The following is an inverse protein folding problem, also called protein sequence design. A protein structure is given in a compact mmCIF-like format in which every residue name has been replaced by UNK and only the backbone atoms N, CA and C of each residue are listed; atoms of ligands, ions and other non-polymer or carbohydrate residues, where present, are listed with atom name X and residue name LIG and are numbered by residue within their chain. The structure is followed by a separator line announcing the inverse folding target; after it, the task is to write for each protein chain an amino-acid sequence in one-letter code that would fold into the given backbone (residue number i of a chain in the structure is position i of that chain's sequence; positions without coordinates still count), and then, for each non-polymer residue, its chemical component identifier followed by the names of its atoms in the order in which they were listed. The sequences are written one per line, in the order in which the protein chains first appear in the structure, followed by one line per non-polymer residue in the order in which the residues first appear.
data_IF_547925388508
#
_entry.id   IF_547925388508
#
_cell.length_a   1.000
_cell.length_b   1.000
_cell.length_c   1.000
_cell.angle_alpha   90.00
_cell.angle_beta   90.00
_cell.angle_gamma   90.00
#
_symmetry.space_group_name_H-M   'P 1'
#
loop_
_entity.id
_entity.type
_entity.pdbx_description
1 polymer ?
#
# COMPACT_ATOMS: atom_id res chain seq x y z
N UNK A 1 -5.69 -7.71 -23.62
CA UNK A 1 -5.20 -7.43 -21.78
C UNK A 1 -4.49 -6.50 -22.02
N UNK A 2 -4.64 -5.12 -20.97
CA UNK A 2 -3.51 -4.05 -20.56
C UNK A 2 -2.23 -4.87 -20.26
N UNK A 3 -1.62 -3.86 -20.07
CA UNK A 3 -0.12 -3.94 -19.02
C UNK A 3 -0.20 -4.42 -17.78
N UNK A 4 -1.23 -3.79 -16.65
CA UNK A 4 -1.52 -3.71 -15.66
C UNK A 4 -2.26 -5.24 -15.36
N UNK A 5 -2.91 -5.87 -15.92
CA UNK A 5 -3.62 -6.87 -15.98
C UNK A 5 -2.39 -8.52 -16.06
N UNK A 6 -1.78 -8.29 -16.90
CA UNK A 6 -0.48 -9.22 -17.46
C UNK A 6 -0.11 -8.72 -16.28
N UNK A 7 0.52 -7.91 -15.45
CA UNK A 7 1.55 -8.08 -14.17
C UNK A 7 0.80 -8.85 -13.29
N UNK A 8 -0.76 -7.94 -12.51
CA UNK A 8 -1.14 -8.63 -11.79
C UNK A 8 -1.37 -10.04 -11.52
N UNK A 9 -1.64 -10.60 -13.10
CA UNK A 9 -2.00 -12.34 -13.24
C UNK A 9 -0.63 -12.89 -12.61
N UNK A 10 0.81 -11.89 -13.36
CA UNK A 10 2.08 -12.96 -12.66
C UNK A 10 1.94 -12.60 -10.84
N UNK A 11 1.53 -11.66 -10.63
CA UNK A 11 1.64 -11.99 -8.76
C UNK A 11 1.44 -12.89 -8.25
N UNK A 12 -0.10 -13.57 -9.01
CA UNK A 12 -0.61 -14.43 -8.62
C UNK A 12 0.60 -16.41 -8.15
N UNK A 13 1.68 -15.76 -9.08
CA UNK A 13 2.41 -16.99 -9.31
C UNK A 13 3.18 -16.70 -8.52
N UNK A 14 3.54 -15.21 -7.59
CA UNK A 14 4.80 -14.97 -6.51
C UNK A 14 5.13 -15.39 -5.75
N UNK A 15 6.18 -16.27 -5.57
CA UNK A 15 6.35 -17.45 -4.15
C UNK A 15 6.27 -16.20 -2.44
N UNK A 16 5.71 -16.02 -1.99
CA UNK A 16 5.74 -15.35 -1.22
C UNK A 16 6.64 -16.44 0.41
N UNK A 17 7.76 -15.99 1.18
CA UNK A 17 8.28 -16.46 2.22
C UNK A 17 7.19 -16.75 3.29
N UNK A 18 7.68 -17.74 3.94
CA UNK A 18 6.14 -18.26 5.05
C UNK A 18 6.29 -17.44 6.36
N UNK A 19 7.34 -16.52 6.48
CA UNK A 19 6.94 -15.28 7.42
C UNK A 19 6.02 -14.46 7.03
N UNK A 20 5.64 -14.05 5.85
CA UNK A 20 5.02 -13.14 4.67
C UNK A 20 3.29 -14.10 4.76
N UNK A 21 3.19 -15.32 4.40
CA UNK A 21 2.26 -16.25 4.62
C UNK A 21 1.53 -15.80 6.14
N UNK A 22 2.15 -16.70 6.94
CA UNK A 22 1.94 -16.23 8.12
C UNK A 22 1.14 -14.71 9.00
N UNK A 23 2.05 -14.06 8.45
CA UNK A 23 1.71 -12.47 8.85
C UNK A 23 0.56 -12.36 7.60
N UNK A 24 0.01 -12.42 6.75
CA UNK A 24 -1.13 -12.21 6.03
C UNK A 24 -2.28 -12.77 6.61
N UNK A 25 -2.30 -13.74 6.87
CA UNK A 25 -3.42 -14.44 7.49
C UNK A 25 -3.52 -13.75 8.72
N UNK A 26 -2.70 -13.54 9.73
CA UNK A 26 -3.36 -13.04 10.91
C UNK A 26 -3.81 -11.52 10.49
N UNK A 27 -3.43 -11.02 9.09
CA UNK A 27 -4.30 -9.62 8.79
C UNK A 27 -5.36 -9.94 8.42
N UNK A 28 -5.85 -11.02 7.38
CA UNK A 28 -6.89 -11.38 6.67
C UNK A 28 -7.98 -11.77 7.64
N UNK A 29 -7.59 -12.16 8.51
CA UNK A 29 -8.52 -12.52 10.22
C UNK A 29 -8.75 -11.24 10.98
N UNK A 30 -7.91 -10.64 11.11
CA UNK A 30 -8.32 -9.49 11.75
C UNK A 30 -8.72 -8.27 10.58
N UNK A 31 -8.63 -8.24 10.03
CA UNK A 31 -9.24 -7.51 9.09
C UNK A 31 -10.92 -7.57 8.72
N UNK A 32 -10.70 -8.86 8.27
CA UNK A 32 -12.56 -9.82 8.16
C UNK A 32 -13.21 -9.10 8.97
N UNK A 33 -12.85 -9.26 10.14
CA UNK A 33 -13.72 -8.73 11.31
C UNK A 33 -14.33 -7.64 11.83
N UNK A 34 -13.70 -6.32 11.05
CA UNK A 34 -13.53 -5.00 10.99
C UNK A 34 -13.88 -4.45 9.56
N UNK A 35 -14.03 -4.82 8.34
CA UNK A 35 -13.88 -4.65 6.90
C UNK A 35 -14.91 -3.47 6.80
N UNK A 36 -16.19 -4.43 7.12
CA UNK A 36 -17.08 -3.90 6.97
C UNK A 36 -17.91 -2.64 7.96
N UNK A 37 -17.05 -2.13 9.12
CA UNK A 37 -17.63 -1.49 10.41
C UNK A 37 -16.49 -0.19 9.99
N UNK A 38 -15.48 -0.61 8.97
CA UNK A 38 -14.62 1.12 8.68
C UNK A 38 -14.77 1.21 7.20
N UNK A 39 -14.53 2.68 6.59
CA UNK A 39 -14.96 3.07 5.70
C UNK A 39 -13.09 3.41 4.65
N UNK A 40 -12.07 3.56 5.52
CA UNK A 40 -10.93 3.84 4.91
C UNK A 40 -9.46 2.86 6.12
N UNK A 41 -8.92 2.61 5.20
CA UNK A 41 -7.77 1.67 5.88
C UNK A 41 -6.41 3.48 4.83
N UNK A 42 -5.63 3.28 6.66
CA UNK A 42 -3.97 4.53 6.02
C UNK A 42 -2.88 3.19 6.56
N UNK A 43 -2.31 3.35 5.24
CA UNK A 43 -0.53 3.17 6.13
C UNK A 43 0.45 4.04 6.06
N UNK A 44 0.75 3.27 6.56
CA UNK A 44 1.81 4.56 7.82
C UNK A 44 3.20 4.21 7.81
N UNK A 45 3.67 4.83 7.05
CA UNK A 45 5.62 4.98 7.44
C UNK A 45 6.22 5.83 7.98
N UNK A 46 7.68 6.52 8.02
CA UNK A 46 7.69 7.83 8.61
C UNK A 46 7.89 8.91 7.77
N UNK A 47 8.14 8.91 6.57
CA UNK A 47 8.50 10.01 5.50
C UNK A 47 7.23 10.11 4.41
N UNK A 48 5.93 9.34 4.53
CA UNK A 48 5.09 9.18 3.52
C UNK A 48 5.59 9.32 1.94
N UNK A 49 6.64 8.86 1.78
CA UNK A 49 7.26 8.97 0.58
C UNK A 49 7.64 7.77 -0.72
N UNK A 50 7.74 6.52 -0.18
CA UNK A 50 8.50 5.29 -0.45
C UNK A 50 6.87 4.15 -0.33
N UNK A 51 7.09 3.63 0.99
CA UNK A 51 6.74 2.23 1.07
C UNK A 51 4.81 2.38 1.12
N UNK A 52 5.04 3.24 2.25
CA UNK A 52 3.12 3.46 2.28
C UNK A 52 2.50 3.94 1.22
N UNK A 53 3.55 4.92 -0.02
CA UNK A 53 2.52 5.41 -1.12
C UNK A 53 2.55 4.24 -2.35
N UNK A 54 3.44 3.28 -2.39
CA UNK A 54 3.31 2.01 -2.73
C UNK A 54 1.69 1.02 -2.50
N UNK A 55 1.95 1.22 -1.44
CA UNK A 55 0.32 0.57 -0.41
C UNK A 55 -0.60 1.10 -0.79
N UNK A 56 -0.88 2.55 -0.74
CA UNK A 56 -1.69 3.22 -0.76
C UNK A 56 -1.94 3.15 -2.65
N UNK A 57 -1.25 2.92 -3.61
CA UNK A 57 -1.38 2.72 -5.21
C UNK A 57 -1.97 1.51 -5.03
N UNK A 58 -1.36 0.40 -4.53
CA UNK A 58 -1.88 -0.67 -5.10
C UNK A 58 -3.04 -0.93 -4.20
N UNK A 59 -3.34 -0.87 -3.06
CA UNK A 59 -4.73 -1.05 -2.60
C UNK A 59 -5.76 -0.34 -3.13
N UNK A 60 -5.80 0.64 -4.10
CA UNK A 60 -6.88 1.26 -4.79
C UNK A 60 -7.00 0.71 -6.26
N UNK A 61 -5.87 0.43 -6.60
CA UNK A 61 -5.74 -0.74 -7.72
C UNK A 61 -6.62 -2.13 -7.74
N UNK A 62 -6.08 -2.91 -6.42
CA UNK A 62 -6.79 -3.92 -6.19
C UNK A 62 -7.89 -4.03 -6.04
N UNK A 63 -8.54 -3.01 -4.89
CA UNK A 63 -9.93 -2.85 -4.24
C UNK A 63 -10.84 -3.13 -5.28
N UNK A 64 -10.30 -1.79 -6.64
CA UNK A 64 -11.19 -1.82 -7.54
C UNK A 64 -11.62 -3.31 -8.74
N UNK A 65 -10.44 -4.19 -8.72
CA UNK A 65 -10.23 -5.46 -9.40
C UNK A 65 -11.12 -6.09 -8.75
N UNK A 66 -11.22 -6.22 -7.40
CA UNK A 66 -11.87 -7.11 -6.24
C UNK A 66 -13.03 -6.72 -6.00
N UNK A 67 -13.54 -5.15 -5.75
CA UNK A 67 -14.74 -5.12 -5.71
C UNK A 67 -14.89 -4.82 -4.01
N UNK A 68 -13.87 -4.22 -3.83
CA UNK A 68 -13.85 -4.04 -2.37
C UNK A 68 -14.17 -1.98 -2.11
N UNK A 69 -15.59 -2.18 -1.40
CA UNK A 69 -16.00 -0.40 -1.26
C UNK A 69 -15.19 -0.06 0.04
N UNK A 70 -14.05 -0.19 0.26
CA UNK A 70 -13.28 0.66 1.06
C UNK A 70 -12.33 1.25 0.24
N UNK A 71 -12.12 2.58 1.25
CA UNK A 71 -11.00 4.01 0.94
C UNK A 71 -9.86 3.42 1.55
N UNK A 72 -8.84 3.63 0.71
CA UNK A 72 -7.53 3.54 1.03
C UNK A 72 -6.65 5.41 0.79
N UNK A 73 -5.85 5.32 2.15
CA UNK A 73 -4.65 6.36 2.15
C UNK A 73 -3.54 6.13 2.97
N UNK A 74 -2.35 7.03 2.83
CA UNK A 74 -1.09 6.60 3.47
C UNK A 74 -1.07 8.18 4.40
N UNK A 75 0.10 7.95 5.40
CA UNK A 75 0.35 8.80 5.98
C UNK A 75 1.89 9.01 6.82
N UNK A 76 2.10 9.63 7.07
CA UNK A 76 3.60 9.33 7.50
C UNK A 76 3.74 10.35 9.10
N UNK A 77 4.83 10.55 10.18
CA UNK A 77 5.10 11.36 10.69
C UNK A 77 5.80 12.42 10.40
N UNK A 78 6.06 12.08 9.37
CA UNK A 78 7.15 13.87 8.48
C UNK A 78 6.01 13.76 7.16
N UNK A 79 6.01 14.95 6.98
CA UNK A 79 5.68 15.29 5.71
C UNK A 79 6.38 15.44 4.50
N UNK A 80 6.74 14.91 3.51
CA UNK A 80 8.07 15.28 2.51
C UNK A 80 7.21 15.44 1.43
N UNK A 81 7.75 14.57 0.02
CA UNK A 81 7.23 13.93 -1.14
C UNK A 81 7.03 12.82 -1.28
N UNK A 82 6.51 12.41 -2.67
CA UNK A 82 6.39 11.13 -3.31
C UNK A 82 7.82 10.92 -3.82
N UNK A 83 8.52 10.12 -3.61
CA UNK A 83 9.82 9.76 -4.30
C UNK A 83 9.55 9.62 -5.72
N UNK A 84 10.22 10.15 -6.78
CA UNK A 84 10.22 10.15 -8.30
C UNK A 84 10.14 8.96 -8.78
N UNK A 85 10.59 7.85 -7.89
CA UNK A 85 11.12 6.28 -8.33
C UNK A 85 9.74 5.58 -8.17
N UNK A 86 8.70 5.59 -7.02
CA UNK A 86 7.71 5.07 -6.28
C UNK A 86 6.77 5.18 -7.78
N UNK A 87 6.72 6.30 -8.38
CA UNK A 87 6.01 6.98 -9.73
C UNK A 87 6.35 5.72 -10.92
N UNK A 88 7.67 6.03 -11.13
CA UNK A 88 8.22 5.36 -12.05
C UNK A 88 7.99 3.81 -11.96
N UNK A 89 7.90 3.16 -10.94
CA UNK A 89 8.01 2.20 -10.57
C UNK A 89 6.36 1.17 -10.75
N UNK A 90 5.09 2.11 -10.40
CA UNK A 90 4.19 1.95 -10.63
C UNK A 90 3.51 1.75 -12.11
N UNK A 91 4.03 2.69 -12.61
CA UNK A 91 4.06 3.10 -14.58
C UNK A 91 4.51 1.64 -15.13
N UNK A 92 5.99 1.68 -14.63
CA UNK A 92 6.61 0.15 -15.26
C UNK A 92 5.55 -0.70 -15.15
N UNK A 93 4.80 -1.29 -13.66
CA UNK A 93 4.20 -2.08 -13.09
C UNK A 93 3.01 -2.09 -13.98
N UNK A 94 2.26 -1.21 -15.23
CA UNK A 94 2.12 -0.80 -15.89
C UNK A 94 0.04 -0.10 -15.24
N UNK A 95 0.49 0.25 -14.23
CA UNK A 95 -0.38 1.14 -13.14
C UNK A 95 -0.98 2.68 -14.11
N UNK A 96 -2.23 3.45 -14.56
CA UNK A 96 -2.33 4.60 -15.01
C UNK A 96 -2.22 5.42 -13.83
N UNK A 97 -0.64 6.07 -14.07
CA UNK A 97 -0.41 7.13 -13.27
C UNK A 97 0.41 8.33 -13.88
N UNK A 98 -0.05 8.86 -13.74
CA UNK A 98 1.01 10.14 -13.91
C UNK A 98 2.16 11.33 -13.82
N UNK A 99 3.23 11.84 -13.98
CA UNK A 99 3.92 12.42 -13.52
C UNK A 99 4.30 13.22 -12.11
N UNK A 100 2.62 13.41 -11.93
CA UNK A 100 1.80 14.58 -10.74
C UNK A 100 1.47 13.87 -9.50
N UNK A 101 1.91 12.32 -9.63
CA UNK A 101 1.11 11.43 -9.24
C UNK A 101 -0.28 10.93 -8.84
N UNK A 102 -0.77 11.70 -10.10
CA UNK A 102 -2.38 11.77 -10.58
C UNK A 102 -2.17 10.04 -11.08
N UNK A 103 -3.21 9.03 -10.02
CA UNK A 103 -3.39 7.55 -10.03
C UNK A 103 -4.96 7.48 -10.73
N UNK A 104 -4.87 6.71 -12.08
CA UNK A 104 -6.56 7.04 -12.61
C UNK A 104 -6.88 5.36 -12.73
N UNK A 105 -8.24 5.44 -12.26
CA UNK A 105 -8.62 3.40 -11.96
C UNK A 105 -9.81 3.51 -12.34
N UNK A 106 -10.22 3.27 -13.72
CA UNK A 106 -11.36 2.85 -14.65
C UNK A 106 -12.30 4.57 -14.51
N UNK A 107 -11.47 5.34 -15.45
CA UNK A 107 -12.09 6.96 -15.23
C UNK A 107 -11.89 7.52 -14.01
N UNK A 108 -11.96 7.15 -12.48
CA UNK A 108 -11.84 7.70 -11.36
C UNK A 108 -10.23 8.01 -10.71
N UNK A 109 -10.44 9.42 -10.63
CA UNK A 109 -8.98 9.86 -10.38
C UNK A 109 -8.73 10.29 -8.99
N UNK A 110 -7.20 9.79 -8.53
CA UNK A 110 -7.10 10.54 -6.85
C UNK A 110 -5.74 10.59 -7.30
N UNK A 111 -5.15 11.04 -6.39
CA UNK A 111 -3.87 11.95 -5.91
C UNK A 111 -2.96 11.11 -5.04
N UNK A 112 -1.54 10.89 -5.38
CA UNK A 112 -0.71 10.47 -4.21
C UNK A 112 -0.05 11.52 -3.97
N UNK A 113 0.35 11.57 -2.90
CA UNK A 113 1.17 13.10 -2.12
C UNK A 113 1.07 12.69 -0.62
N UNK A 114 2.04 12.96 -0.34
CA UNK A 114 2.83 13.08 1.07
C UNK A 114 2.14 14.02 2.25
N UNK A 115 1.62 13.02 2.90
CA UNK A 115 0.58 13.76 4.33
C UNK A 115 0.92 13.24 5.39
N UNK A 116 0.66 13.65 6.60
CA UNK A 116 0.61 13.37 7.88
C UNK A 116 -0.99 12.65 8.26
N UNK A 117 -0.97 11.78 9.45
CA UNK A 117 -1.66 11.59 10.05
C UNK A 117 -2.98 12.80 10.46
N UNK A 118 -2.22 14.04 10.57
CA UNK A 118 -3.44 15.58 11.29
C UNK A 118 -4.08 15.65 9.59
N UNK A 119 -3.44 15.25 8.55
CA UNK A 119 -4.30 15.23 7.16
C UNK A 119 -5.40 14.27 6.81
N UNK A 120 -5.25 13.31 7.47
CA UNK A 120 -6.52 12.61 7.57
C UNK A 120 -7.56 13.26 7.86
N UNK A 121 -8.93 13.13 7.67
CA UNK A 121 -9.90 13.28 7.86
C UNK A 121 -10.89 12.74 8.59
N UNK A 122 -10.57 11.88 8.21
CA UNK A 122 -12.20 10.87 9.12
C UNK A 122 -11.60 10.37 10.41
N UNK A 123 -12.58 10.20 11.48
CA UNK A 123 -12.68 9.87 12.72
C UNK A 123 -12.61 8.72 12.86
N UNK A 124 -12.68 7.66 12.10
CA UNK A 124 -12.52 6.19 12.20
C UNK A 124 -11.95 5.78 11.09
N UNK A 125 -10.61 4.82 11.03
CA UNK A 125 -9.84 4.02 10.12
C UNK A 125 -9.28 3.01 10.66
N UNK A 126 -8.53 1.77 10.18
CA UNK A 126 -7.66 0.96 10.53
C UNK A 126 -6.63 1.64 10.01
N UNK A 127 -5.59 1.48 10.87
CA UNK A 127 -3.86 1.39 10.29
C UNK A 127 -2.91 0.80 10.00
N UNK A 128 -2.20 0.30 9.18
CA UNK A 128 -1.26 -0.55 8.69
C UNK A 128 -0.04 0.11 8.84
N UNK A 129 0.79 -0.22 9.65
CA UNK A 129 2.37 0.45 9.92
C UNK A 129 3.57 -0.61 8.86
N UNK A 130 4.08 0.17 7.83
CA UNK A 130 4.84 -0.44 6.92
C UNK A 130 6.10 -0.30 7.24
N UNK A 131 6.75 0.35 8.52
CA UNK A 131 8.35 0.34 9.06
C UNK A 131 8.51 0.50 10.95
N UNK A 132 9.26 -0.50 10.82
CA UNK A 132 9.81 -0.42 12.13
C UNK A 132 9.75 0.77 12.94
N UNK A 133 10.37 1.93 12.34
CA UNK A 133 10.73 3.57 12.96
C UNK A 133 9.36 3.64 12.75
N UNK A 134 8.55 3.90 12.07
CA UNK A 134 7.30 4.62 12.09
C UNK A 134 6.30 3.36 13.27
N UNK A 135 6.37 2.30 13.88
CA UNK A 135 5.88 1.78 14.59
C UNK A 135 6.54 2.08 16.27
N UNK A 136 7.77 2.23 16.30
CA UNK A 136 8.11 3.26 17.54
C UNK A 136 7.86 4.37 17.70
N UNK A 137 8.31 5.39 16.75
CA UNK A 137 8.00 6.52 16.42
C UNK A 137 6.82 7.46 16.25
N UNK A 138 5.88 6.55 15.91
CA UNK A 138 4.44 7.09 15.86
C UNK A 138 3.23 6.35 16.65
N UNK A 139 2.43 7.51 17.61
CA UNK A 139 1.91 7.54 18.81
C UNK A 139 0.87 7.08 17.96
N UNK A 140 0.15 5.64 18.63
CA UNK A 140 -1.14 5.51 18.16
C UNK A 140 -1.83 6.43 17.82
N UNK A 141 -3.11 6.40 17.27
CA UNK A 141 -3.78 7.73 16.66
C UNK A 141 -5.18 7.18 16.89
N UNK A 142 -5.99 7.71 18.05
CA UNK A 142 -7.18 7.33 18.80
C UNK A 142 -8.38 7.14 18.07
N UNK A 143 -8.04 7.34 16.96
CA UNK A 143 -9.02 7.10 15.56
C UNK A 143 -9.01 6.07 14.88
N UNK A 144 -8.30 5.37 14.97
CA UNK A 144 -7.72 4.06 14.74
C UNK A 144 -8.42 2.72 15.11
N UNK A 145 -9.48 2.23 15.31
CA UNK A 145 -9.90 1.29 15.63
C UNK A 145 -8.81 -0.19 15.42
N UNK A 146 -8.19 -0.14 14.72
CA UNK A 146 -6.94 -1.79 14.38
C UNK A 146 -5.31 -1.35 13.87
N UNK A 147 -4.88 -1.52 14.50
CA UNK A 147 -3.51 -1.24 13.83
C UNK A 147 -2.93 -2.53 13.82
N UNK A 148 -2.48 -2.59 12.90
CA UNK A 148 -1.94 -3.97 12.41
C UNK A 148 -0.17 -3.49 11.34
N UNK A 149 0.37 -4.35 11.17
CA UNK A 149 1.96 -4.01 11.07
C UNK A 149 2.03 -5.30 9.90
N UNK A 150 2.41 -4.33 8.46
CA UNK A 150 3.38 -5.05 7.82
C UNK A 150 4.92 -3.88 7.42
N UNK A 151 5.40 -5.19 7.91
CA UNK A 151 7.05 -3.97 7.78
C UNK A 151 7.66 -4.56 5.80
N UNK A 152 8.66 -3.53 5.27
CA UNK A 152 8.73 -4.30 3.97
C UNK A 152 10.52 -3.22 4.26
N UNK A 153 10.69 -3.92 3.50
CA UNK A 153 12.27 -3.41 3.49
C UNK A 153 12.48 -1.42 3.01
N UNK A 154 13.26 -0.78 3.20
CA UNK A 154 13.36 0.80 2.36
C UNK A 154 13.87 0.56 1.35
N UNK A 155 13.79 0.97 0.35
CA UNK A 155 13.95 1.05 -0.76
C UNK A 155 15.18 2.44 -1.14
N UNK A 156 15.00 3.40 0.03
CA UNK A 156 15.94 4.77 -0.12
C UNK A 156 17.31 4.14 0.23
N UNK A 157 18.03 3.06 0.40
CA UNK A 157 19.18 2.87 0.60
C UNK A 157 19.75 2.55 -0.47
N UNK A 158 18.68 2.94 -1.44
CA UNK A 158 19.02 2.47 -3.13
C UNK A 158 19.14 3.84 -3.97
N UNK A 159 18.61 4.87 -3.02
CA UNK A 159 18.69 6.32 -4.02
C UNK A 159 19.89 6.38 -4.79
N UNK A 160 19.56 7.09 -5.95
CA UNK A 160 20.60 7.73 -6.97
C UNK A 160 22.08 6.47 -6.86
N UNK A 161 21.73 5.09 -6.35
CA UNK A 161 22.35 4.08 -7.13
C UNK A 161 22.06 3.28 -8.13
N UNK A 162 23.08 2.52 -9.17
CA UNK A 162 22.53 2.09 -10.85
C UNK A 162 21.86 1.15 -10.22
N UNK A 163 21.54 0.69 -9.13
CA UNK A 163 20.59 -0.31 -9.57
C UNK A 163 18.98 -0.30 -8.48
N UNK A 164 19.11 1.25 -8.45
CA UNK A 164 17.71 1.96 -7.69
C UNK A 164 16.32 1.31 -8.33
N UNK A 165 16.47 1.59 -9.66
CA UNK A 165 15.25 0.83 -10.36
C UNK A 165 14.75 -0.14 -10.27
N UNK A 166 15.81 -1.00 -10.00
CA UNK A 166 15.75 -2.53 -9.79
C UNK A 166 15.22 -2.86 -8.26
N UNK A 167 15.87 -2.38 -7.45
CA UNK A 167 15.06 -2.55 -6.12
C UNK A 167 14.01 -1.76 -5.66
N UNK A 168 13.75 -0.61 -6.61
CA UNK A 168 12.22 -0.31 -6.40
C UNK A 168 11.03 -0.97 -6.82
N UNK A 169 11.01 -1.77 -8.14
CA UNK A 169 10.54 -2.66 -8.91
C UNK A 169 10.74 -3.62 -8.33
N UNK A 170 11.12 -4.40 -7.54
CA UNK A 170 11.32 -5.25 -6.15
C UNK A 170 10.49 -4.86 -5.25
N UNK A 171 10.82 -4.01 -4.26
CA UNK A 171 9.60 -3.51 -3.31
C UNK A 171 7.76 -3.37 -4.14
N UNK A 172 7.96 -2.48 -4.97
CA UNK A 172 6.64 -2.40 -5.94
C UNK A 172 5.96 -3.86 -5.81
N UNK A 173 6.65 -4.74 -6.11
CA UNK A 173 6.13 -6.24 -6.81
C UNK A 173 5.81 -6.19 -5.34
N UNK A 174 6.51 -7.00 -4.70
CA UNK A 174 6.24 -7.50 -3.29
C UNK A 174 5.05 -7.16 -1.98
N UNK A 175 4.92 -5.69 -2.12
CA UNK A 175 3.69 -4.79 -1.72
C UNK A 175 3.11 -5.37 -2.58
N UNK A 176 2.77 -5.71 -3.93
CA UNK A 176 1.79 -5.32 -4.70
C UNK A 176 1.11 -7.29 -4.21
N UNK A 177 2.13 -7.93 -4.35
CA UNK A 177 1.48 -9.04 -4.53
C UNK A 177 1.23 -9.68 -3.04
N UNK A 178 1.77 -9.39 -1.54
CA UNK A 178 0.66 -9.31 -0.47
C UNK A 178 -0.43 -8.86 -0.42
N UNK A 179 -0.72 -7.57 -0.79
CA UNK A 179 -1.76 -6.97 -0.69
C UNK A 179 -3.12 -7.56 -1.79
N UNK A 180 -2.61 -8.30 -2.86
CA UNK A 180 -2.92 -8.88 -3.87
C UNK A 180 -3.80 -10.51 -2.71
N UNK A 181 -2.94 -10.94 -2.47
CA UNK A 181 -3.31 -12.25 -1.56
C UNK A 181 -4.06 -11.64 -0.68
N UNK A 182 -4.05 -10.73 0.09
CA UNK A 182 -5.17 -10.30 1.61
C UNK A 182 -5.98 -10.20 0.34
N UNK A 183 -6.20 -9.38 -0.39
CA UNK A 183 -7.56 -8.39 -0.99
C UNK A 183 -8.10 -10.33 -1.50
N UNK A 184 -7.81 -10.37 -2.11
CA UNK A 184 -7.84 -12.22 -2.50
C UNK A 184 -8.90 -13.21 -1.71
N UNK A 185 -8.35 -13.05 -0.21
CA UNK A 185 -8.71 -14.09 0.79
C UNK A 185 -9.88 -13.38 1.34
N UNK A 186 -9.84 -11.89 1.65
CA UNK A 186 -10.72 -11.29 2.06
C UNK A 186 -12.39 -11.20 1.34
N UNK A 187 -12.13 -11.44 -0.40
CA UNK A 187 -13.44 -11.72 -1.03
C UNK A 187 -14.05 -12.96 -1.07
N UNK A 188 -12.71 -14.09 -0.59
CA UNK A 188 -12.66 -15.28 -0.76
C UNK A 188 -13.53 -16.15 0.59
N UNK A 189 -13.51 -15.17 1.23
CA UNK A 189 -14.30 -15.59 2.99
C UNK A 189 -15.75 -14.77 3.05
N UNK A 190 -16.19 -14.50 2.26
CA UNK A 190 -17.15 -14.14 1.91
C UNK A 190 -18.15 -15.10 0.97
#
# INVERSE_FOLDING_TARGET
MNNLNKYINKLENHKLEDHQKKRIEIIVERLYNKINSISLIVFICTHNSRRSQFCEAWSKVLANRYGLNISFSSAGTTKTSVYKEVINSLKRAGVDINEKGILNIEGKSSILYSKTLDDIKENKFISITNCTDAEKNCPLDPRSHLNLNIFYDDPKKFDGMENEKKEYDKTCKSIAAEINVIFKSLVNSV
#
